data_IF_763477964427
#
_entry.id   IF_763477964427
#
_cell.length_a   1.000
_cell.length_b   1.000
_cell.length_c   1.000
_cell.angle_alpha   90.00
_cell.angle_beta   90.00
_cell.angle_gamma   90.00
#
_symmetry.space_group_name_H-M   'P 1'
#
loop_
_entity.id
_entity.type
_entity.pdbx_description
1 polymer ?
#
# COMPACT_ATOMS: atom_id res chain seq x y z
N UNK A 1 -7.63 -15.15 -9.99
CA UNK A 1 -8.08 -13.83 -10.78
C UNK A 1 -6.57 -13.85 -11.29
N UNK A 2 -6.51 -13.34 -12.40
CA UNK A 2 -4.98 -13.07 -12.47
C UNK A 2 -4.96 -11.41 -12.17
N UNK A 3 -4.08 -10.72 -12.49
CA UNK A 3 -4.06 -8.72 -12.58
C UNK A 3 -5.43 -8.80 -13.64
N UNK A 4 -5.73 -7.29 -13.10
CA UNK A 4 -7.05 -6.76 -14.12
C UNK A 4 -7.77 -7.56 -14.07
N UNK A 5 -8.14 -8.99 -13.84
CA UNK A 5 -9.31 -9.27 -13.83
C UNK A 5 -10.34 -8.93 -12.82
N UNK A 6 -11.54 -9.16 -12.85
CA UNK A 6 -12.68 -8.86 -11.38
C UNK A 6 -13.88 -9.54 -11.59
N UNK A 7 -14.55 -9.51 -10.55
CA UNK A 7 -15.70 -9.89 -10.56
C UNK A 7 -17.24 -9.47 -9.90
N UNK A 8 -18.34 -9.22 -10.53
CA UNK A 8 -19.11 -8.83 -9.50
C UNK A 8 -19.66 -9.76 -8.72
N UNK A 9 -19.87 -8.97 -7.76
CA UNK A 9 -20.41 -9.69 -6.56
C UNK A 9 -21.77 -9.00 -5.70
N UNK A 10 -22.88 -9.90 -5.53
CA UNK A 10 -24.21 -9.60 -4.82
C UNK A 10 -24.51 -11.01 -3.63
N UNK A 11 -24.53 -9.67 -2.53
CA UNK A 11 -24.55 -10.26 -1.51
C UNK A 11 -25.71 -9.55 -0.97
N UNK A 12 -26.68 -10.12 -0.45
CA UNK A 12 -28.13 -10.32 -0.09
C UNK A 12 -27.71 -9.93 1.65
N UNK A 13 -28.89 -8.64 1.97
CA UNK A 13 -28.54 -8.87 3.30
C UNK A 13 -29.73 -9.38 3.98
N UNK A 14 -29.20 -9.86 5.49
CA UNK A 14 -30.20 -10.17 6.95
C UNK A 14 -31.61 -9.11 6.71
N UNK A 15 -31.41 -7.58 6.56
CA UNK A 15 -32.91 -7.28 6.52
C UNK A 15 -33.53 -7.34 5.02
N UNK A 16 -32.98 -8.18 4.08
CA UNK A 16 -33.78 -8.44 2.78
C UNK A 16 -33.05 -7.28 1.60
N UNK A 17 -32.59 -6.81 2.13
CA UNK A 17 -31.50 -5.57 0.83
C UNK A 17 -30.56 -6.42 0.31
N UNK A 18 -29.97 -5.81 -1.03
CA UNK A 18 -28.33 -6.01 -1.90
C UNK A 18 -27.48 -5.55 -1.49
N UNK A 19 -26.19 -5.85 -1.51
CA UNK A 19 -25.27 -5.07 -1.93
C UNK A 19 -24.29 -5.98 -2.85
N UNK A 20 -24.03 -4.62 -3.81
CA UNK A 20 -23.79 -4.79 -5.32
C UNK A 20 -22.34 -4.55 -5.04
N UNK A 21 -21.18 -5.19 -5.33
CA UNK A 21 -19.79 -5.01 -5.47
C UNK A 21 -18.98 -5.28 -6.42
N UNK A 22 -17.97 -4.66 -7.42
CA UNK A 22 -16.90 -4.83 -8.50
C UNK A 22 -16.04 -5.02 -7.53
N UNK A 23 -15.12 -6.71 -7.73
CA UNK A 23 -13.62 -6.45 -6.97
C UNK A 23 -12.75 -6.99 -8.04
N UNK A 24 -11.91 -6.07 -8.04
CA UNK A 24 -10.39 -6.06 -9.28
C UNK A 24 -9.55 -6.56 -8.34
N UNK A 25 -8.43 -7.91 -9.00
CA UNK A 25 -7.75 -8.05 -8.38
C UNK A 25 -6.22 -7.15 -9.54
N UNK A 26 -5.54 -6.30 -8.85
CA UNK A 26 -4.50 -5.20 -9.67
C UNK A 26 -3.42 -5.76 -8.96
N UNK A 27 -2.60 -5.29 -9.53
CA UNK A 27 -0.96 -5.40 -9.55
C UNK A 27 -0.87 -5.18 -7.95
N UNK A 28 0.76 -5.66 -7.16
CA UNK A 28 0.82 -5.33 -6.56
C UNK A 28 3.31 -5.54 -6.83
N UNK A 29 4.32 -5.58 -5.90
CA UNK A 29 5.12 -5.89 -5.84
C UNK A 29 5.92 -6.63 -4.77
N UNK A 30 5.45 -7.70 -5.33
CA UNK A 30 5.77 -8.81 -3.93
C UNK A 30 6.14 -10.20 -4.43
N UNK A 31 6.09 -11.09 -3.66
CA UNK A 31 6.22 -12.29 -3.84
C UNK A 31 5.79 -13.63 -2.71
N UNK A 32 5.62 -14.67 -3.37
CA UNK A 32 4.85 -15.54 -2.32
C UNK A 32 5.57 -16.48 -2.15
N UNK A 33 4.90 -17.88 -1.12
CA UNK A 33 5.68 -18.69 -0.25
C UNK A 33 5.29 -19.07 0.82
N UNK A 34 5.31 -20.28 1.42
CA UNK A 34 4.68 -20.81 2.62
C UNK A 34 5.54 -22.26 2.78
N UNK A 35 6.27 -22.72 1.85
CA UNK A 35 7.42 -24.07 2.30
C UNK A 35 8.67 -23.32 1.28
N UNK A 36 9.54 -24.43 1.42
CA UNK A 36 10.88 -23.93 1.08
C UNK A 36 10.74 -24.60 -0.67
N UNK A 37 9.84 -24.70 -1.21
CA UNK A 37 9.74 -24.80 -2.78
C UNK A 37 8.55 -24.33 -3.27
N UNK A 38 8.17 -23.39 -3.08
CA UNK A 38 6.87 -22.85 -3.78
C UNK A 38 6.53 -21.80 -3.70
N UNK A 39 7.72 -21.12 -3.65
CA UNK A 39 8.09 -19.26 -4.03
C UNK A 39 7.27 -19.47 -5.41
N UNK A 40 6.80 -18.38 -5.44
CA UNK A 40 6.00 -17.56 -6.24
C UNK A 40 5.24 -17.93 -7.49
N UNK A 41 4.84 -19.51 -6.81
CA UNK A 41 3.86 -20.34 -7.45
C UNK A 41 2.31 -19.73 -7.12
N UNK A 42 2.16 -19.14 -5.91
CA UNK A 42 0.77 -18.33 -6.41
C UNK A 42 0.77 -17.11 -6.38
N UNK A 43 -0.17 -16.20 -7.31
CA UNK A 43 0.20 -14.55 -7.53
C UNK A 43 0.00 -13.36 -6.68
N UNK A 44 0.44 -12.87 -5.91
CA UNK A 44 0.30 -12.00 -5.23
C UNK A 44 -0.50 -10.81 -6.04
N UNK A 45 -1.47 -9.78 -4.75
CA UNK A 45 -1.98 -9.01 -5.89
C UNK A 45 -2.45 -7.75 -4.72
N UNK A 46 -2.87 -6.67 -5.04
CA UNK A 46 -3.70 -5.52 -4.36
C UNK A 46 -5.19 -5.97 -5.01
N UNK A 47 -5.90 -4.88 -4.34
CA UNK A 47 -7.56 -4.97 -4.62
C UNK A 47 -8.19 -3.91 -4.56
N UNK A 48 -9.11 -3.74 -5.96
CA UNK A 48 -9.98 -2.68 -6.16
C UNK A 48 -11.38 -3.48 -5.91
N UNK A 49 -11.96 -2.05 -4.58
CA UNK A 49 -13.44 -3.00 -4.39
C UNK A 49 -14.28 -1.46 -4.97
N UNK A 50 -15.51 -1.83 -5.61
CA UNK A 50 -16.76 -0.46 -5.90
C UNK A 50 -17.86 -1.08 -5.18
N UNK A 51 -18.39 -0.31 -4.73
CA UNK A 51 -19.66 -0.60 -4.47
C UNK A 51 -20.19 0.55 -3.47
N UNK A 52 -21.85 0.54 -3.76
CA UNK A 52 -22.57 2.05 -3.44
C UNK A 52 -21.67 3.63 -3.80
N UNK A 53 -21.34 3.46 -4.96
CA UNK A 53 -20.47 4.59 -5.44
C UNK A 53 -19.23 5.38 -4.85
N UNK A 54 -18.94 4.32 -3.90
CA UNK A 54 -17.53 4.28 -3.45
C UNK A 54 -16.38 3.58 -4.14
N UNK A 55 -15.01 3.84 -3.97
CA UNK A 55 -14.20 2.73 -4.82
C UNK A 55 -12.88 3.22 -3.39
N UNK A 56 -12.56 1.64 -3.06
CA UNK A 56 -11.31 1.31 -2.06
C UNK A 56 -10.19 0.53 -2.84
N UNK A 57 -9.14 1.20 -2.41
CA UNK A 57 -7.83 0.02 -3.11
C UNK A 57 -7.23 -0.14 -2.00
N UNK A 58 -6.69 -1.30 -1.86
CA UNK A 58 -6.41 -2.14 -0.95
C UNK A 58 -4.94 -2.64 -1.35
N UNK A 59 -3.65 -2.22 -0.68
CA UNK A 59 -2.85 -2.21 -1.57
C UNK A 59 -1.52 -3.81 -1.43
N UNK A 60 -2.32 -4.42 0.11
CA UNK A 60 -1.68 -5.89 0.06
C UNK A 60 0.07 -5.64 0.87
N UNK A 61 0.94 -6.68 1.38
CA UNK A 61 2.00 -5.71 0.89
C UNK A 61 3.22 -5.81 -0.37
N UNK A 62 3.69 -4.72 -0.53
CA UNK A 62 4.48 -4.15 -1.64
C UNK A 62 5.47 -3.41 -1.21
N UNK A 63 6.46 -3.68 -2.27
CA UNK A 63 7.49 -2.39 -2.69
C UNK A 63 6.91 -1.80 -3.58
N UNK A 64 8.18 -0.46 -3.39
CA UNK A 64 8.00 0.39 -4.63
C UNK A 64 8.71 0.68 -5.57
N UNK A 65 9.81 0.79 -4.78
CA UNK A 65 11.63 0.63 -5.14
C UNK A 65 12.04 0.10 -5.06
N UNK A 66 13.09 -0.05 -5.81
CA UNK A 66 14.64 -0.92 -5.71
C UNK A 66 15.93 -0.37 -5.06
N UNK A 67 15.85 -0.33 -4.03
CA UNK A 67 17.24 0.52 -3.31
C UNK A 67 18.42 -0.25 -3.37
N UNK A 68 19.78 0.28 -2.99
CA UNK A 68 20.42 -0.30 -3.38
C UNK A 68 21.52 -0.50 -1.96
N UNK A 69 22.43 -1.36 -1.46
CA UNK A 69 22.86 -0.95 -0.51
C UNK A 69 23.51 0.06 0.05
N UNK A 70 23.02 1.34 0.74
CA UNK A 70 23.15 2.48 1.16
C UNK A 70 24.57 2.33 2.63
N UNK A 71 25.14 3.44 2.91
CA UNK A 71 25.54 3.71 4.20
C UNK A 71 24.51 3.84 5.00
N UNK A 72 24.98 3.56 6.63
CA UNK A 72 23.60 3.80 7.49
C UNK A 72 23.18 5.25 7.48
N UNK A 73 22.24 5.61 7.65
CA UNK A 73 21.91 7.01 8.04
C UNK A 73 21.62 7.58 6.46
N UNK A 74 21.99 7.08 5.91
CA UNK A 74 21.96 7.49 4.47
C UNK A 74 20.26 7.76 4.18
N UNK A 75 19.96 8.92 3.87
CA UNK A 75 17.87 8.78 3.35
C UNK A 75 17.75 8.85 1.66
N UNK A 76 17.76 7.63 1.69
CA UNK A 76 17.54 7.20 0.19
C UNK A 76 16.38 7.54 -0.69
N UNK A 77 15.56 8.45 0.13
CA UNK A 77 14.65 9.61 -0.71
C UNK A 77 15.44 10.79 -1.21
N UNK A 78 16.86 11.07 -0.55
CA UNK A 78 17.68 12.52 -1.25
C UNK A 78 17.42 12.73 -2.96
N UNK A 79 18.02 13.46 -3.47
CA UNK A 79 18.19 14.12 -4.32
C UNK A 79 18.75 13.07 -5.54
N UNK A 80 19.87 12.59 -4.81
CA UNK A 80 20.98 11.51 -5.79
C UNK A 80 20.26 10.09 -5.66
N UNK A 81 19.15 9.95 -5.15
CA UNK A 81 19.00 8.44 -5.44
C UNK A 81 17.15 8.87 -5.93
N UNK A 82 16.79 9.87 -6.66
CA UNK A 82 15.28 10.10 -7.28
C UNK A 82 15.31 9.31 -8.26
N UNK A 83 16.30 9.44 -9.18
CA UNK A 83 16.50 8.41 -10.46
C UNK A 83 16.40 6.48 -9.98
N UNK A 84 16.26 6.46 -8.67
CA UNK A 84 16.09 4.90 -8.19
C UNK A 84 15.06 4.13 -8.84
N UNK A 85 14.79 2.93 -9.56
CA UNK A 85 13.69 2.38 -10.24
C UNK A 85 12.52 2.20 -9.44
N UNK A 86 11.36 3.07 -10.01
CA UNK A 86 10.49 2.60 -9.05
C UNK A 86 9.19 1.40 -9.99
N UNK A 87 8.50 1.01 -9.19
CA UNK A 87 6.91 0.26 -9.58
C UNK A 87 5.97 1.10 -10.67
N UNK A 88 6.11 0.96 -11.90
CA UNK A 88 5.05 1.29 -12.71
C UNK A 88 3.73 0.83 -12.35
N UNK A 89 3.68 0.09 -11.88
CA UNK A 89 2.45 -0.44 -11.58
C UNK A 89 1.36 -0.08 -11.16
N UNK A 90 1.88 1.16 -9.72
CA UNK A 90 0.70 2.09 -8.98
C UNK A 90 0.50 3.41 -10.09
N UNK A 91 1.20 3.71 -10.78
CA UNK A 91 0.85 4.64 -11.78
C UNK A 91 -0.51 4.14 -12.83
N UNK A 92 0.08 2.94 -13.54
CA UNK A 92 -1.03 2.31 -14.31
C UNK A 92 -2.35 2.04 -13.59
N UNK A 93 -2.06 1.22 -11.70
CA UNK A 93 -3.68 1.40 -11.26
C UNK A 93 -4.16 2.51 -11.15
N UNK A 94 -3.57 3.94 -11.02
CA UNK A 94 -4.52 5.14 -10.94
C UNK A 94 -4.89 5.79 -11.95
N UNK A 95 -4.29 5.12 -13.21
CA UNK A 95 -4.11 5.43 -14.64
C UNK A 95 -5.58 5.13 -15.20
N UNK A 96 -5.96 3.63 -14.66
CA UNK A 96 -7.40 2.56 -15.29
C UNK A 96 -8.39 2.58 -14.22
N UNK A 97 -8.04 2.58 -13.08
CA UNK A 97 -9.06 2.36 -11.80
C UNK A 97 -8.88 3.37 -10.83
N UNK A 98 -7.83 4.35 -11.01
CA UNK A 98 -8.19 5.52 -9.88
C UNK A 98 -9.08 6.39 -10.70
N UNK A 99 -9.52 7.22 -9.66
CA UNK A 99 -9.24 7.43 -8.35
C UNK A 99 -10.25 6.96 -7.61
N UNK A 100 -9.22 6.55 -6.30
CA UNK A 100 -9.81 5.83 -5.23
C UNK A 100 -10.39 6.78 -4.06
N UNK A 101 -11.40 6.42 -3.56
CA UNK A 101 -11.86 7.16 -1.74
C UNK A 101 -10.93 6.89 -1.15
N UNK A 102 -10.40 6.07 -1.13
CA UNK A 102 -9.85 5.45 0.30
C UNK A 102 -8.79 4.34 -0.39
N UNK A 103 -7.43 4.38 0.03
CA UNK A 103 -6.69 3.50 0.08
C UNK A 103 -6.09 3.38 2.01
N UNK A 104 -6.01 1.45 1.71
CA UNK A 104 -4.78 0.89 2.93
C UNK A 104 -3.69 0.38 2.28
N UNK A 105 -2.87 1.40 3.05
CA UNK A 105 -1.70 1.24 1.87
C UNK A 105 -0.32 0.97 2.99
N UNK A 106 0.69 -0.31 3.06
CA UNK A 106 1.20 -0.75 3.97
C UNK A 106 2.35 0.45 4.49
N UNK A 107 2.79 0.63 5.21
CA UNK A 107 3.94 1.86 5.83
C UNK A 107 5.19 0.77 6.46
N UNK A 108 4.85 -0.22 7.29
CA UNK A 108 5.84 -1.12 7.80
C UNK A 108 6.38 -2.37 7.15
N UNK A 109 7.60 -2.93 7.95
CA UNK A 109 8.28 -3.92 7.30
C UNK A 109 8.92 -3.52 6.27
N UNK A 110 9.82 -2.94 6.07
CA UNK A 110 10.89 -1.84 5.06
C UNK A 110 12.45 -2.04 5.16
N UNK A 111 12.63 -2.58 6.89
CA UNK A 111 14.22 -1.99 7.23
C UNK A 111 14.91 -3.55 7.23
N UNK A 112 15.87 -4.18 6.67
CA UNK A 112 16.82 -2.85 5.93
C UNK A 112 16.58 -3.03 4.19
N UNK A 113 16.28 -1.42 4.04
CA UNK A 113 15.82 -1.00 2.30
C UNK A 113 16.65 -2.20 1.64
N UNK A 114 17.38 -2.11 1.67
CA UNK A 114 18.06 -3.04 0.43
C UNK A 114 17.82 -4.43 -0.11
N UNK A 115 17.33 -4.57 1.18
CA UNK A 115 16.71 -6.27 0.84
C UNK A 115 15.28 -5.82 0.78
N UNK A 116 14.44 -4.97 1.57
CA UNK A 116 13.18 -4.84 1.62
C UNK A 116 12.58 -4.12 0.72
N UNK A 117 12.80 -3.18 0.07
CA UNK A 117 12.39 -2.23 -1.02
C UNK A 117 11.69 -3.17 -1.72
N UNK A 118 12.15 -3.55 -2.32
CA UNK A 118 11.39 -4.66 -3.72
C UNK A 118 10.38 -5.11 -3.47
N UNK A 119 9.78 -5.45 -1.93
CA UNK A 119 8.89 -5.81 -1.92
C UNK A 119 8.09 -5.45 -0.07
N UNK A 120 8.68 -4.48 0.01
CA UNK A 120 7.77 -3.49 1.40
C UNK A 120 8.43 -2.50 1.40
N UNK A 121 7.03 -1.48 0.87
CA UNK A 121 7.20 0.21 0.89
C UNK A 121 7.55 1.01 2.54
N UNK A 122 8.22 2.03 2.28
CA UNK A 122 8.46 2.36 3.55
C UNK A 122 7.27 3.40 3.64
N UNK A 123 7.78 4.43 4.27
CA UNK A 123 6.18 5.70 4.47
C UNK A 123 6.33 6.27 3.40
N UNK A 124 7.52 7.13 3.02
CA UNK A 124 7.80 7.59 1.54
C UNK A 124 7.65 7.16 0.51
N UNK A 125 7.27 5.89 0.19
CA UNK A 125 7.03 4.94 -0.91
C UNK A 125 5.35 4.63 -0.35
N UNK A 126 5.34 4.75 0.57
CA UNK A 126 3.47 4.65 0.45
C UNK A 126 3.04 6.25 0.17
N UNK A 127 3.37 7.41 0.18
CA UNK A 127 2.80 8.61 0.16
C UNK A 127 3.39 9.00 -1.72
N UNK A 128 4.63 7.84 -2.30
CA UNK A 128 4.30 7.93 -3.57
C UNK A 128 3.46 7.34 -4.35
N UNK A 129 2.98 5.78 -3.65
CA UNK A 129 2.09 5.06 -4.27
C UNK A 129 0.76 5.72 -4.00
N UNK A 130 0.00 6.33 -2.94
CA UNK A 130 -0.94 6.99 -2.37
C UNK A 130 -1.19 8.39 -3.72
N UNK A 131 -0.17 9.30 -4.01
CA UNK A 131 -0.34 9.59 -5.31
C UNK A 131 -0.30 9.01 -6.74
N UNK A 132 0.05 8.23 -7.00
CA UNK A 132 0.27 7.09 -8.18
C UNK A 132 -1.13 6.69 -8.26
N UNK A 133 -1.64 5.87 -7.59
CA UNK A 133 -3.27 5.35 -7.26
C UNK A 133 -4.69 6.47 -7.52
N UNK A 134 -3.71 7.68 -7.23
CA UNK A 134 -4.99 9.16 -7.10
C UNK A 134 -5.92 8.98 -6.25
N UNK A 135 -5.02 8.26 -4.66
CA UNK A 135 -6.58 8.13 -3.54
C UNK A 135 -6.94 9.24 -2.91
N UNK A 136 -7.68 9.72 -2.61
CA UNK A 136 -8.62 11.03 -1.59
C UNK A 136 -7.93 10.77 -0.31
N UNK A 137 -8.15 9.72 -0.05
CA UNK A 137 -7.61 9.61 1.81
C UNK A 137 -7.21 8.35 1.71
N UNK A 138 -6.33 7.79 2.56
CA UNK A 138 -5.32 6.72 2.72
C UNK A 138 -5.38 6.34 4.50
N UNK A 139 -5.24 5.21 5.17
CA UNK A 139 -4.75 5.01 6.12
C UNK A 139 -3.60 3.73 6.09
N UNK A 140 -2.65 4.29 6.48
CA UNK A 140 -1.84 3.05 6.84
C UNK A 140 -1.86 1.81 7.74
N UNK A 141 -1.78 0.92 6.99
CA UNK A 141 -1.73 -0.71 7.73
C UNK A 141 0.01 -1.52 7.55
N UNK A 142 -0.08 -2.75 8.02
CA UNK A 142 0.91 -3.37 8.05
C UNK A 142 1.91 -2.63 8.77
N UNK A 143 1.76 -2.32 9.76
CA UNK A 143 2.96 -1.45 11.01
C UNK A 143 2.63 -1.63 12.48
N UNK A 144 3.49 -1.77 13.53
CA UNK A 144 2.72 -1.69 14.69
C UNK A 144 2.47 -3.04 15.73
N UNK A 145 2.16 -4.17 14.75
CA UNK A 145 1.65 -5.27 15.15
C UNK A 145 2.52 -6.44 15.22
N UNK A 146 3.26 -7.08 14.08
CA UNK A 146 4.48 -7.85 14.43
C UNK A 146 5.98 -7.04 13.99
N UNK A 147 6.43 -7.63 14.72
CA UNK A 147 8.38 -7.39 14.46
C UNK A 147 8.64 -8.19 13.33
N UNK A 148 8.27 -8.19 12.11
CA UNK A 148 8.89 -8.34 10.90
C UNK A 148 10.08 -8.40 10.53
N UNK A 149 10.60 -6.99 10.86
CA UNK A 149 11.62 -6.42 10.26
C UNK A 149 12.56 -5.93 11.51
N UNK A 150 13.82 -4.95 10.96
CA UNK A 150 13.91 -4.32 12.14
C UNK A 150 13.73 -2.85 12.41
N UNK A 151 13.23 -2.07 11.91
CA UNK A 151 12.90 -0.99 12.64
C UNK A 151 11.72 -0.62 13.70
N UNK A 152 11.68 0.12 14.87
CA UNK A 152 10.97 -0.07 15.78
C UNK A 152 9.43 0.00 15.66
N UNK A 153 8.83 -0.69 15.97
CA UNK A 153 7.31 -0.47 15.79
C UNK A 153 6.27 0.74 15.62
N UNK A 154 6.92 1.55 16.32
CA UNK A 154 6.49 3.20 16.03
C UNK A 154 6.86 3.89 16.04
N UNK A 155 8.04 3.46 14.79
CA UNK A 155 8.46 4.39 13.42
C UNK A 155 7.92 5.01 12.30
N UNK A 156 7.01 3.86 11.87
CA UNK A 156 6.38 4.02 10.69
C UNK A 156 5.53 5.19 10.64
N UNK A 157 4.61 5.50 11.63
CA UNK A 157 3.81 6.59 11.59
C UNK A 157 4.31 7.89 11.63
N UNK A 158 5.49 7.96 12.45
CA UNK A 158 6.37 9.36 12.97
C UNK A 158 6.99 9.49 11.54
N UNK A 159 7.53 8.59 10.61
CA UNK A 159 7.97 8.84 9.31
C UNK A 159 6.79 9.09 8.27
N UNK A 160 5.44 8.50 8.41
CA UNK A 160 4.51 8.80 7.16
C UNK A 160 4.41 10.32 7.69
N UNK A 161 4.04 10.73 8.77
CA UNK A 161 4.28 12.55 9.09
C UNK A 161 4.79 12.89 8.00
N UNK A 162 6.54 13.07 7.99
CA UNK A 162 7.20 13.37 7.93
C UNK A 162 7.10 13.68 6.14
N UNK A 163 7.51 12.23 5.46
CA UNK A 163 6.97 12.00 4.01
C UNK A 163 5.61 12.86 3.56
N UNK A 164 4.48 13.37 3.82
CA UNK A 164 3.40 14.44 4.04
C UNK A 164 4.00 15.40 3.63
N UNK A 165 4.62 15.77 4.79
CA UNK A 165 5.31 17.11 4.67
C UNK A 165 5.97 17.50 3.74
N UNK A 166 7.34 16.63 4.10
CA UNK A 166 7.85 16.27 2.22
C UNK A 166 7.06 16.67 0.85
N UNK A 167 6.25 16.40 1.04
CA UNK A 167 5.34 15.93 -0.53
C UNK A 167 4.51 17.05 -0.50
N UNK A 168 4.48 17.80 0.72
CA UNK A 168 3.40 18.83 0.08
C UNK A 168 2.32 18.32 0.64
N UNK A 169 1.92 17.55 1.84
CA UNK A 169 0.16 17.09 1.56
C UNK A 169 0.26 17.53 3.39
N UNK A 170 -1.10 17.48 3.57
CA UNK A 170 -1.76 17.66 5.11
C UNK A 170 -1.18 16.42 5.92
N UNK A 171 -0.30 16.81 7.08
CA UNK A 171 0.20 15.99 7.99
C UNK A 171 -0.93 14.74 8.52
N UNK A 172 -2.14 15.28 8.58
CA UNK A 172 -3.00 14.69 9.09
C UNK A 172 -4.53 14.81 8.55
N UNK A 173 -5.34 13.47 8.75
CA UNK A 173 -6.85 14.21 8.01
C UNK A 173 -6.78 13.41 6.03
N UNK A 174 -5.63 13.16 5.70
CA UNK A 174 -5.35 12.74 4.24
C UNK A 174 -4.82 11.72 4.63
N UNK A 175 -3.68 11.10 5.14
CA UNK A 175 -3.59 9.86 5.41
C UNK A 175 -2.97 9.19 6.20
N UNK A 176 -3.87 8.96 7.30
CA UNK A 176 -3.61 9.06 8.33
C UNK A 176 -3.70 7.18 9.15
N UNK A 177 -3.09 6.75 10.25
CA UNK A 177 -2.93 5.77 10.63
C UNK A 177 -4.37 5.95 12.19
N UNK A 178 -4.84 4.41 11.83
CA UNK A 178 -5.71 4.11 12.73
C UNK A 178 -4.91 3.21 14.25
N UNK A 179 -5.47 3.83 15.44
CA UNK A 179 -5.19 2.69 16.77
C UNK A 179 -5.58 1.46 16.45
N UNK A 180 -5.23 -0.03 17.05
CA UNK A 180 -5.66 -1.06 17.59
C UNK A 180 -7.26 -1.13 17.62
N UNK A 181 -8.23 -1.64 17.37
CA UNK A 181 -9.45 -1.10 17.39
C UNK A 181 -10.20 0.08 17.21
N UNK A 182 -9.80 0.55 16.50
CA UNK A 182 -10.54 1.98 16.35
C UNK A 182 -10.77 1.97 14.67
N UNK A 183 -12.15 2.62 14.93
CA UNK A 183 -12.97 3.15 13.87
C UNK A 183 -12.47 4.41 13.28
N UNK A 184 -12.63 4.90 11.96
CA UNK A 184 -13.00 5.92 11.29
C UNK A 184 -13.86 5.93 10.18
N UNK A 185 -14.15 6.68 9.95
CA UNK A 185 -15.21 7.91 8.62
C UNK A 185 -14.59 8.45 7.59
N UNK A 186 -14.17 7.82 6.42
CA UNK A 186 -13.89 8.56 5.37
C UNK A 186 -14.84 9.53 4.02
#
# INVERSE_FOLDING_TARGET
MDWWEGAELVVATEEGGRIEARVECLPAQHTSGRTGRDKDVTLWASWAVRSGGKAVWFAGDTGYRAVPKLKAGVDDYGEEYEGLPRCPGFKEIGDRRGPFDLGLIPIGAYNPRFIMSPMHANPYDAVEMFKDTKCKRAVGIHWGTWLLTIEPPEEPPVLLREALKRSGIEEEGVFDVCKLGESKEY
#
